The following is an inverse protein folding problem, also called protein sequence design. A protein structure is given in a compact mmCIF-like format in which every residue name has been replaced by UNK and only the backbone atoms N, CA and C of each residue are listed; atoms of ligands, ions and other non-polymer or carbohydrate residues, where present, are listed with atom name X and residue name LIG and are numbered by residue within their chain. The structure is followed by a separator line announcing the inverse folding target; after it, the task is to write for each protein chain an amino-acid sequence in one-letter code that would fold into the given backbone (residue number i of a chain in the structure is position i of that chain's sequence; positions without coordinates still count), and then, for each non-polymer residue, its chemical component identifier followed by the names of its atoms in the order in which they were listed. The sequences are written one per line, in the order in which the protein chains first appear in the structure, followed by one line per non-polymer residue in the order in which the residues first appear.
data_IF_148083295879
#
_entry.id   IF_148083295879
#
_cell.length_a   1.000
_cell.length_b   1.000
_cell.length_c   1.000
_cell.angle_alpha   90.00
_cell.angle_beta   90.00
_cell.angle_gamma   90.00
#
_symmetry.space_group_name_H-M   'P 1'
#
loop_
_entity.id
_entity.type
_entity.pdbx_description
1 polymer ?
#
# COMPACT_ATOMS: atom_id res chain seq x y z
N UNK A 1 -46.47 2.87 -10.24
CA UNK A 1 -45.36 2.66 -11.17
C UNK A 1 -44.41 3.44 -10.98
N UNK A 2 -43.36 3.03 -10.13
CA UNK A 2 -42.34 4.24 -9.17
C UNK A 2 -40.95 3.99 -9.99
N UNK A 3 -39.93 4.46 -10.83
CA UNK A 3 -38.68 4.42 -11.48
C UNK A 3 -38.22 4.00 -10.47
N UNK A 4 -37.38 2.55 -10.64
CA UNK A 4 -36.41 1.96 -10.17
C UNK A 4 -34.91 3.04 -10.24
N UNK A 5 -34.49 3.85 -8.88
CA UNK A 5 -33.34 4.51 -9.10
C UNK A 5 -32.30 3.68 -9.35
N UNK A 6 -31.59 3.68 -10.20
CA UNK A 6 -29.88 3.40 -10.71
C UNK A 6 -29.05 4.29 -10.42
N UNK A 7 -29.09 3.57 -8.84
CA UNK A 7 -27.58 4.16 -8.27
C UNK A 7 -26.24 3.69 -9.61
N UNK A 8 -26.25 4.62 -10.14
CA UNK A 8 -25.03 4.63 -10.69
C UNK A 8 -23.26 4.51 -9.43
N UNK A 9 -22.64 3.34 -9.34
CA UNK A 9 -21.52 3.20 -8.33
C UNK A 9 -20.57 3.58 -9.40
N UNK A 10 -20.35 5.10 -9.26
CA UNK A 10 -19.48 5.55 -10.04
C UNK A 10 -18.31 5.10 -9.10
N UNK A 11 -17.84 3.87 -9.55
CA UNK A 11 -16.73 3.26 -9.39
C UNK A 11 -15.81 3.73 -10.27
N UNK A 12 -15.19 4.79 -9.74
CA UNK A 12 -13.99 5.20 -10.46
C UNK A 12 -12.85 4.68 -10.59
N UNK A 13 -13.05 3.82 -11.28
CA UNK A 13 -11.37 3.03 -11.96
C UNK A 13 -11.33 3.95 -12.64
N UNK A 14 -10.73 5.20 -13.04
CA UNK A 14 -10.09 5.80 -13.82
C UNK A 14 -8.65 5.60 -14.04
N UNK A 15 -8.58 3.80 -14.77
CA UNK A 15 -7.45 3.36 -15.10
C UNK A 15 -7.82 4.38 -16.71
N UNK A 16 -7.04 5.97 -16.83
CA UNK A 16 -7.43 6.68 -17.78
C UNK A 16 -6.60 6.21 -18.87
N UNK A 17 -7.23 4.62 -19.69
CA UNK A 17 -7.29 4.36 -20.24
C UNK A 17 -6.95 4.86 -22.38
N UNK A 18 -7.17 6.20 -22.06
CA UNK A 18 -6.92 6.80 -23.15
C UNK A 18 -5.41 6.89 -23.67
N UNK A 19 -4.28 7.15 -22.74
CA UNK A 19 -2.90 6.80 -22.62
C UNK A 19 -2.78 5.65 -23.37
N UNK A 20 -3.19 4.36 -22.49
CA UNK A 20 -3.01 2.90 -22.56
C UNK A 20 -3.33 2.49 -23.86
N UNK A 21 -4.57 2.63 -24.57
CA UNK A 21 -5.29 2.25 -25.94
C UNK A 21 -4.68 3.11 -26.84
N UNK A 22 -4.25 4.80 -26.90
CA UNK A 22 -3.31 4.87 -27.75
C UNK A 22 -2.03 4.37 -27.89
N UNK A 23 -1.34 3.89 -27.12
CA UNK A 23 -0.09 2.76 -26.94
C UNK A 23 0.08 1.59 -27.58
N UNK A 24 -1.28 0.77 -27.51
CA UNK A 24 -1.58 -0.37 -28.05
C UNK A 24 -1.99 -0.16 -29.94
N UNK A 25 -1.90 0.69 -30.26
CA UNK A 25 -1.87 1.31 -31.77
C UNK A 25 -0.79 2.01 -32.06
N UNK A 26 -0.06 2.49 -31.19
CA UNK A 26 1.41 2.56 -31.67
C UNK A 26 2.46 1.41 -31.44
N UNK A 27 1.68 0.25 -30.86
CA UNK A 27 2.51 -1.14 -30.88
C UNK A 27 2.55 -1.59 -32.31
N UNK A 28 1.89 -1.07 -33.36
CA UNK A 28 1.82 -1.64 -34.66
C UNK A 28 3.19 -0.95 -35.56
N UNK A 29 3.34 0.26 -34.80
CA UNK A 29 4.61 1.40 -35.63
C UNK A 29 5.68 1.23 -35.39
N UNK A 30 6.30 0.41 -34.60
CA UNK A 30 7.70 -0.40 -34.33
C UNK A 30 7.92 0.51 -33.18
N UNK A 31 7.43 0.55 -32.16
CA UNK A 31 7.78 1.43 -31.17
C UNK A 31 9.16 0.60 -30.25
N UNK A 32 10.12 0.91 -30.07
CA UNK A 32 10.93 0.45 -28.95
C UNK A 32 10.24 0.38 -27.75
N UNK A 33 9.84 -0.74 -26.96
CA UNK A 33 9.31 -1.37 -25.55
C UNK A 33 10.64 -0.55 -24.77
N UNK A 34 10.63 0.31 -23.57
CA UNK A 34 11.16 0.13 -21.99
C UNK A 34 10.68 -0.91 -21.81
N UNK A 35 11.25 -1.44 -21.02
CA UNK A 35 10.83 -2.71 -19.74
C UNK A 35 11.03 -1.81 -18.10
N UNK A 36 10.02 -2.21 -17.36
CA UNK A 36 10.45 -1.99 -16.15
C UNK A 36 11.47 -2.37 -15.75
N UNK A 37 12.21 -1.36 -14.53
CA UNK A 37 13.14 -1.85 -13.92
C UNK A 37 12.87 -2.12 -12.25
N UNK A 38 13.33 -3.10 -11.75
CA UNK A 38 12.52 -3.57 -10.07
C UNK A 38 13.63 -2.29 -9.42
N UNK A 39 14.84 -1.73 -9.62
CA UNK A 39 15.24 -0.98 -8.57
C UNK A 39 14.86 0.47 -9.07
N UNK A 40 13.67 0.99 -10.09
CA UNK A 40 13.55 2.02 -9.85
C UNK A 40 12.39 2.29 -9.56
N UNK A 41 11.93 2.13 -8.29
CA UNK A 41 10.61 3.41 -7.11
C UNK A 41 10.94 3.73 -6.30
N UNK A 42 10.12 4.66 -5.70
CA UNK A 42 10.05 5.36 -4.26
C UNK A 42 9.01 5.06 -3.96
N UNK A 43 9.08 4.81 -2.79
CA UNK A 43 8.24 4.67 -1.40
C UNK A 43 7.80 5.70 -0.91
N UNK A 44 6.51 5.98 -0.26
CA UNK A 44 6.29 6.83 0.60
C UNK A 44 5.47 7.16 1.44
N UNK A 45 5.04 6.80 2.82
CA UNK A 45 4.12 6.74 3.57
C UNK A 45 3.96 8.44 4.37
N UNK A 46 3.18 8.90 4.33
CA UNK A 46 2.56 10.22 4.27
C UNK A 46 2.95 10.35 5.70
N UNK A 47 2.42 9.72 6.72
CA UNK A 47 2.91 9.89 8.34
C UNK A 47 4.85 9.22 8.79
N UNK A 48 4.91 8.82 8.45
CA UNK A 48 6.17 8.15 8.35
C UNK A 48 7.34 8.48 7.75
N UNK A 49 7.55 9.72 7.32
CA UNK A 49 9.17 9.97 6.24
C UNK A 49 10.23 9.89 6.81
N UNK A 50 10.47 9.16 7.93
CA UNK A 50 11.50 8.01 7.79
C UNK A 50 12.00 7.05 7.42
N UNK A 51 10.70 5.99 7.68
CA UNK A 51 10.41 4.73 7.12
C UNK A 51 10.62 4.81 5.17
N UNK A 52 10.02 5.81 4.64
CA UNK A 52 9.83 5.93 3.66
C UNK A 52 11.23 6.27 2.79
N UNK A 53 12.14 6.84 3.51
CA UNK A 53 13.49 7.68 3.37
C UNK A 53 14.21 6.40 3.14
N UNK A 54 14.63 5.27 4.22
CA UNK A 54 15.10 4.17 4.13
C UNK A 54 14.79 3.06 3.53
N UNK A 55 13.96 2.85 2.92
CA UNK A 55 12.74 1.74 2.10
C UNK A 55 13.73 1.20 0.67
N UNK A 56 13.94 0.22 1.34
CA UNK A 56 15.02 -0.79 -0.34
C UNK A 56 14.47 -1.40 -0.56
N UNK A 57 13.09 -1.47 -0.64
CA UNK A 57 12.55 -3.07 -0.96
C UNK A 57 10.72 -2.70 -1.12
N UNK A 58 9.78 -2.88 -1.72
CA UNK A 58 8.61 -3.05 -1.70
C UNK A 58 7.87 -3.46 -2.73
N UNK A 59 6.56 -4.50 -2.17
CA UNK A 59 5.99 -5.73 -3.25
C UNK A 59 5.12 -4.78 -3.88
N UNK A 60 4.54 -5.34 -4.80
CA UNK A 60 3.25 -4.92 -5.75
C UNK A 60 2.28 -5.92 -5.03
N UNK A 61 1.17 -5.58 -4.02
CA UNK A 61 0.63 -6.59 -3.80
C UNK A 61 -0.34 -7.73 -4.95
N UNK A 62 -0.66 -8.65 -4.93
CA UNK A 62 -1.43 -9.41 -5.52
C UNK A 62 -2.91 -9.11 -5.45
N UNK A 63 -3.57 -9.32 -6.30
CA UNK A 63 -5.16 -9.05 -6.70
C UNK A 63 -5.69 -10.46 -6.82
N UNK A 64 -6.66 -11.11 -6.01
CA UNK A 64 -7.62 -12.01 -6.91
C UNK A 64 -8.97 -11.93 -6.75
N UNK A 65 -9.69 -12.49 -7.87
CA UNK A 65 -10.89 -12.57 -8.13
C UNK A 65 -11.24 -14.07 -6.69
N UNK A 66 -12.12 -14.11 -5.80
CA UNK A 66 -13.00 -15.04 -5.79
C UNK A 66 -13.84 -16.02 -6.83
N UNK A 67 -13.88 -17.60 -6.74
CA UNK A 67 -14.52 -17.90 -7.32
C UNK A 67 -15.50 -18.87 -6.46
N UNK A 68 -16.74 -19.04 -7.36
CA UNK A 68 -17.47 -20.51 -6.78
C UNK A 68 -17.71 -21.63 -7.74
N UNK A 69 -17.68 -22.49 -7.30
CA UNK A 69 -17.83 -23.83 -8.09
C UNK A 69 -19.28 -24.37 -7.90
N UNK A 70 -19.85 -24.35 -9.14
CA UNK A 70 -20.66 -25.12 -9.44
C UNK A 70 -20.47 -26.30 -10.16
N UNK A 71 -20.69 -27.71 -9.06
CA UNK A 71 -20.76 -29.09 -9.33
C UNK A 71 -21.76 -29.46 -10.61
N UNK A 72 -21.21 -30.13 -11.16
CA UNK A 72 -22.51 -31.17 -12.04
C UNK A 72 -21.68 -32.14 -12.43
N UNK A 73 -22.73 -33.09 -12.63
CA UNK A 73 -22.56 -34.88 -12.89
C UNK A 73 -21.15 -34.91 -13.75
N UNK A 74 -20.77 -33.73 -14.67
CA UNK A 74 -19.26 -34.45 -15.47
C UNK A 74 -17.99 -34.00 -15.21
N UNK A 75 -18.39 -32.49 -14.77
CA UNK A 75 -17.42 -31.49 -14.62
C UNK A 75 -17.83 -30.32 -13.43
N UNK A 76 -16.55 -29.85 -12.65
CA UNK A 76 -16.88 -28.80 -11.89
C UNK A 76 -16.98 -27.01 -12.58
N UNK A 77 -17.87 -26.54 -12.74
CA UNK A 77 -18.16 -25.21 -13.27
C UNK A 77 -17.22 -24.28 -12.35
N UNK A 78 -16.34 -23.27 -12.92
CA UNK A 78 -15.91 -21.91 -12.37
C UNK A 78 -17.24 -21.00 -12.77
N UNK A 79 -17.35 -20.58 -11.18
CA UNK A 79 -18.34 -19.25 -11.88
C UNK A 79 -17.42 -17.66 -10.95
N UNK A 80 -17.83 -17.05 -11.61
CA UNK A 80 -16.94 -15.43 -11.12
C UNK A 80 -17.50 -14.94 -9.81
N UNK A 81 -16.35 -14.54 -8.69
CA UNK A 81 -16.89 -14.55 -8.01
C UNK A 81 -17.40 -12.63 -7.65
N UNK A 82 -17.72 -12.51 -6.94
CA UNK A 82 -18.37 -10.46 -6.66
C UNK A 82 -17.30 -9.74 -5.26
N UNK A 83 -16.06 -10.67 -5.40
CA UNK A 83 -15.16 -9.76 -4.03
C UNK A 83 -13.64 -9.85 -4.33
N UNK A 84 -13.38 -9.23 -4.65
CA UNK A 84 -11.31 -9.05 -5.01
C UNK A 84 -10.98 -9.26 -2.97
N UNK A 85 -9.85 -10.06 -3.57
CA UNK A 85 -8.89 -10.20 -2.37
C UNK A 85 -7.49 -9.58 -2.53
N UNK A 86 -6.91 -8.55 -1.09
CA UNK A 86 -5.94 -8.07 -1.61
C UNK A 86 -4.86 -8.64 -0.53
N UNK A 87 -3.84 -8.53 -1.07
CA UNK A 87 -2.80 -9.47 -0.86
C UNK A 87 -2.16 -8.42 0.39
N UNK A 88 -1.27 -8.91 1.59
CA UNK A 88 -0.61 -8.22 2.33
C UNK A 88 0.82 -7.23 1.13
N UNK A 89 1.04 -6.19 1.66
CA UNK A 89 1.69 -5.08 1.63
C UNK A 89 3.35 -5.23 2.27
N UNK A 90 4.11 -5.45 1.87
CA UNK A 90 5.70 -5.80 2.50
C UNK A 90 5.96 -4.87 2.13
N UNK A 91 7.04 -4.07 3.21
CA UNK A 91 8.58 -3.26 2.63
C UNK A 91 9.74 -3.98 3.48
N UNK A 92 10.49 -3.95 3.01
CA UNK A 92 11.98 -3.59 3.96
C UNK A 92 12.81 -2.69 3.56
N UNK A 93 13.30 -2.18 5.15
CA UNK A 93 13.83 -0.88 4.94
C UNK A 93 14.85 -0.85 5.91
N UNK A 94 16.09 -0.13 5.60
CA UNK A 94 17.62 -0.14 6.91
C UNK A 94 17.22 0.72 7.85
N UNK A 95 17.40 -0.17 8.90
CA UNK A 95 17.13 0.43 10.42
C UNK A 95 18.08 1.74 10.43
N UNK A 96 18.28 2.92 10.93
CA UNK A 96 18.83 3.42 11.01
C UNK A 96 19.10 3.42 12.89
N UNK A 97 20.89 4.11 12.65
CA UNK A 97 21.51 3.66 14.02
C UNK A 97 20.50 4.34 15.43
N UNK A 98 20.26 4.74 15.90
CA UNK A 98 18.98 5.79 16.62
C UNK A 98 17.57 4.83 16.74
N UNK A 99 17.33 3.91 16.01
CA UNK A 99 16.21 3.16 15.35
C UNK A 99 15.16 3.53 15.66
N UNK A 100 14.86 5.17 15.10
CA UNK A 100 13.61 6.14 14.98
C UNK A 100 12.91 5.25 14.05
N UNK A 101 13.24 4.88 12.54
CA UNK A 101 12.11 4.57 12.17
C UNK A 101 11.70 3.03 12.26
N UNK A 102 12.22 2.62 13.10
CA UNK A 102 11.74 1.21 13.87
C UNK A 102 11.14 1.36 14.94
N UNK A 103 11.01 2.10 15.67
CA UNK A 103 10.45 2.90 16.71
C UNK A 103 9.21 3.83 16.41
N UNK A 104 9.24 4.38 15.33
CA UNK A 104 7.66 5.12 15.06
C UNK A 104 6.60 4.08 14.27
N UNK A 105 7.25 2.89 13.41
CA UNK A 105 6.44 2.15 13.45
C UNK A 105 5.96 0.63 14.48
N UNK A 106 6.55 0.94 15.45
CA UNK A 106 6.83 -0.05 16.65
C UNK A 106 5.42 0.77 17.49
N UNK A 107 5.45 2.22 17.36
CA UNK A 107 4.47 2.95 18.27
C UNK A 107 3.51 2.91 17.73
N UNK A 108 3.03 3.38 16.21
CA UNK A 108 1.83 2.34 15.44
C UNK A 108 1.01 1.54 16.00
N UNK A 109 1.88 0.15 15.76
CA UNK A 109 1.63 -0.98 15.67
C UNK A 109 0.77 -0.72 17.51
N UNK A 110 2.01 -0.38 18.24
CA UNK A 110 1.34 -0.44 19.92
C UNK A 110 -0.02 0.64 19.91
N UNK A 111 -0.05 1.51 19.14
CA UNK A 111 -0.92 2.78 19.49
C UNK A 111 -2.42 1.72 18.88
N UNK A 112 -2.45 1.12 17.48
CA UNK A 112 -3.54 0.50 17.18
C UNK A 112 -3.69 -0.90 18.40
N UNK A 113 -2.98 -1.74 18.74
CA UNK A 113 -3.36 -2.63 19.89
C UNK A 113 -3.29 -2.23 21.02
N UNK A 114 -2.91 -1.39 21.50
CA UNK A 114 -3.47 -0.64 23.10
C UNK A 114 -3.22 -1.75 24.28
N UNK A 115 -1.97 -2.29 24.32
CA UNK A 115 -1.70 -3.47 25.07
C UNK A 115 -1.73 -3.41 26.67
N UNK A 116 -1.78 -2.07 26.93
CA UNK A 116 -1.88 -1.68 28.27
C UNK A 116 -2.74 -0.47 28.33
N UNK A 117 -2.94 0.08 27.91
CA UNK A 117 -4.32 1.42 28.34
C UNK A 117 -4.63 2.05 27.37
N UNK A 118 -6.22 1.78 27.11
CA UNK A 118 -6.97 2.75 25.71
C UNK A 118 -6.31 4.46 25.65
N UNK A 119 -5.47 4.95 26.82
CA UNK A 119 -4.66 6.02 26.40
C UNK A 119 -3.86 5.85 25.32
N UNK A 120 -3.18 5.02 25.24
CA UNK A 120 -1.85 4.92 23.93
C UNK A 120 -2.92 4.74 22.85
N UNK A 121 -3.88 4.95 22.44
CA UNK A 121 -4.49 5.08 21.10
C UNK A 121 -4.68 6.47 21.28
N UNK A 122 -5.52 7.21 22.39
CA UNK A 122 -6.11 8.33 22.46
C UNK A 122 -5.08 9.49 22.37
N UNK A 123 -3.95 9.16 22.85
CA UNK A 123 -2.67 9.93 23.11
C UNK A 123 -1.82 10.52 21.15
N UNK A 124 -1.65 8.65 20.89
CA UNK A 124 -1.14 8.76 19.06
C UNK A 124 -2.34 9.30 18.35
N UNK A 125 -3.70 9.47 18.77
CA UNK A 125 -4.65 10.20 18.13
C UNK A 125 -4.74 12.38 17.82
N UNK A 126 -4.18 12.02 19.22
CA UNK A 126 -4.20 13.34 19.66
C UNK A 126 -2.51 14.06 18.83
N UNK A 127 -1.57 13.19 19.16
CA UNK A 127 -0.01 13.47 18.31
C UNK A 127 -0.41 13.85 17.07
N UNK A 128 -0.89 12.94 16.20
CA UNK A 128 -1.08 12.88 14.66
C UNK A 128 -2.11 14.08 14.66
N UNK A 129 -2.70 14.42 14.74
CA UNK A 129 -4.00 15.44 14.95
C UNK A 129 -3.08 17.02 14.95
N UNK A 130 -2.00 16.81 15.83
CA UNK A 130 -1.13 18.06 16.10
C UNK A 130 -0.18 18.16 14.93
N UNK A 131 0.59 16.82 14.63
CA UNK A 131 1.35 17.30 13.76
C UNK A 131 0.80 17.21 12.25
N UNK A 132 -0.34 16.86 11.98
CA UNK A 132 -0.69 16.96 10.83
C UNK A 132 -2.66 17.11 10.89
N UNK A 133 -3.04 18.51 10.86
CA UNK A 133 -4.17 19.18 11.02
C UNK A 133 -5.05 18.92 9.42
N UNK A 134 -4.32 18.88 8.65
CA UNK A 134 -5.52 18.69 8.01
C UNK A 134 -5.41 16.99 7.19
N UNK A 135 -5.70 16.12 7.98
CA UNK A 135 -6.40 14.78 7.71
C UNK A 135 -8.13 15.21 8.00
N UNK A 136 -8.03 15.53 6.86
CA UNK A 136 -9.38 15.27 6.29
C UNK A 136 -10.65 14.51 6.64
N UNK A 137 -11.68 14.74 7.42
CA UNK A 137 -12.75 13.90 7.55
C UNK A 137 -13.02 13.22 6.09
N UNK A 138 -12.70 12.52 5.49
CA UNK A 138 -13.71 12.17 4.51
C UNK A 138 -14.47 11.28 5.29
N UNK A 139 -15.85 11.98 4.84
CA UNK A 139 -17.40 11.29 4.83
C UNK A 139 -17.64 11.43 6.46
N UNK A 140 -17.52 11.87 7.29
CA UNK A 140 -17.98 12.04 8.62
C UNK A 140 -18.20 11.06 9.34
N UNK A 141 -17.07 10.05 8.91
CA UNK A 141 -16.60 9.08 10.07
C UNK A 141 -15.19 9.11 10.60
N UNK A 142 -15.36 9.69 11.72
CA UNK A 142 -13.80 10.19 12.58
C UNK A 142 -12.98 8.95 13.06
N UNK A 143 -12.87 8.30 11.92
CA UNK A 143 -11.07 7.22 12.15
C UNK A 143 -10.11 7.57 11.91
N UNK A 144 -10.00 8.83 11.24
CA UNK A 144 -8.53 9.45 10.59
C UNK A 144 -7.39 8.86 11.19
N UNK A 145 -7.27 8.78 12.37
CA UNK A 145 -5.73 8.88 13.00
C UNK A 145 -5.45 6.91 12.94
N UNK A 146 -6.35 6.18 12.84
CA UNK A 146 -5.38 5.28 12.42
C UNK A 146 -4.93 4.37 11.75
N UNK A 147 -5.38 5.13 10.15
CA UNK A 147 -4.73 4.40 9.20
C UNK A 147 -4.22 6.02 8.49
N UNK A 148 -3.38 5.63 7.37
CA UNK A 148 -2.39 6.42 6.82
C UNK A 148 -2.75 6.16 5.09
N UNK A 149 -2.02 6.49 4.54
CA UNK A 149 -1.64 6.79 2.79
C UNK A 149 -0.11 6.57 2.42
N UNK A 150 0.19 5.77 1.55
CA UNK A 150 0.80 5.22 1.01
C UNK A 150 0.87 5.30 -0.54
N UNK A 151 2.12 5.78 -0.94
CA UNK A 151 2.16 5.91 -2.38
C UNK A 151 3.56 4.98 -2.64
N UNK A 152 3.54 4.34 -3.48
CA UNK A 152 4.97 3.81 -4.59
C UNK A 152 4.74 4.36 -5.90
N UNK A 153 5.47 5.40 -6.13
CA UNK A 153 6.08 5.66 -7.74
C UNK A 153 6.77 5.10 -8.12
N UNK A 154 6.37 4.67 -9.33
CA UNK A 154 7.54 3.54 -10.29
C UNK A 154 7.93 5.24 -11.08
N UNK A 155 9.81 4.75 -11.49
CA UNK A 155 10.41 5.50 -12.05
C UNK A 155 10.52 4.57 -13.56
N UNK A 156 10.84 5.50 -14.60
CA UNK A 156 10.94 5.35 -15.77
C UNK A 156 13.07 5.33 -15.55
N UNK A 157 13.55 4.96 -17.12
CA UNK A 157 15.03 4.29 -17.15
C UNK A 157 15.58 5.42 -16.93
N UNK A 158 15.17 7.04 -16.74
CA UNK A 158 15.61 8.38 -16.89
C UNK A 158 15.51 8.78 -15.16
N UNK A 159 14.79 7.71 -14.06
CA UNK A 159 14.36 8.28 -13.16
C UNK A 159 13.34 9.12 -12.46
N UNK A 160 12.61 9.08 -13.95
CA UNK A 160 11.16 10.19 -14.01
C UNK A 160 9.83 9.90 -12.97
N UNK A 161 9.23 10.25 -11.90
CA UNK A 161 7.99 9.54 -11.97
C UNK A 161 7.28 8.81 -13.01
N UNK A 162 6.58 7.98 -13.16
CA UNK A 162 5.70 7.74 -14.63
C UNK A 162 4.21 7.07 -13.98
N UNK A 163 4.35 6.07 -12.95
CA UNK A 163 3.57 5.83 -12.32
C UNK A 163 3.40 5.21 -10.77
N UNK A 164 2.20 6.27 -10.31
CA UNK A 164 1.89 6.03 -8.83
C UNK A 164 0.95 5.10 -8.51
N UNK A 165 1.27 4.22 -7.41
CA UNK A 165 0.20 3.19 -6.80
C UNK A 165 0.48 4.09 -5.62
N UNK A 166 -1.31 4.21 -5.29
CA UNK A 166 -1.73 5.08 -4.19
C UNK A 166 -2.51 4.21 -3.24
N UNK A 167 -1.71 3.24 -1.78
CA UNK A 167 -2.67 2.96 -1.20
C UNK A 167 -3.42 3.45 -0.52
N UNK A 168 -4.69 3.23 -0.10
CA UNK A 168 -5.79 3.96 0.91
C UNK A 168 -5.90 3.47 2.12
N UNK A 169 -5.82 3.56 3.17
CA UNK A 169 -6.27 3.53 4.67
C UNK A 169 -5.26 2.48 5.12
N UNK A 170 -4.34 2.71 4.95
CA UNK A 170 -2.85 1.81 4.99
C UNK A 170 -2.58 1.66 6.49
N UNK A 171 -2.37 0.84 7.41
CA UNK A 171 -2.28 0.03 8.76
C UNK A 171 -1.31 -0.67 8.84
N UNK A 172 0.17 -0.82 9.67
CA UNK A 172 0.67 -1.97 9.85
C UNK A 172 0.00 -3.46 10.72
N UNK A 173 0.19 -4.17 10.38
CA UNK A 173 0.19 -5.83 11.16
C UNK A 173 0.74 -6.21 11.44
N UNK A 174 2.22 -6.29 11.30
CA UNK A 174 3.44 -6.59 11.95
C UNK A 174 4.58 -5.90 11.58
N UNK A 175 5.59 -6.02 12.45
CA UNK A 175 7.32 -5.33 12.70
C UNK A 175 7.47 -7.04 12.74
N UNK A 176 8.73 -6.96 11.80
CA UNK A 176 9.66 -8.32 12.44
C UNK A 176 10.82 -8.34 13.14
N UNK A 177 11.08 -9.36 14.16
CA UNK A 177 12.36 -9.31 15.15
C UNK A 177 13.05 -8.79 14.29
N UNK A 178 14.32 -8.36 15.19
CA UNK A 178 15.70 -8.22 15.03
C UNK A 178 16.23 -8.78 16.11
N UNK A 179 17.42 -9.78 15.34
CA UNK A 179 17.66 -10.52 16.02
C UNK A 179 19.47 -10.24 16.10
N UNK A 180 19.82 -9.44 17.19
CA UNK A 180 21.55 -9.20 17.47
C UNK A 180 22.36 -10.16 18.12
N UNK A 181 23.27 -10.37 16.80
CA UNK A 181 24.43 -11.31 17.61
C UNK A 181 25.60 -10.45 17.61
N UNK A 182 26.37 -10.90 18.77
CA UNK A 182 27.87 -10.30 19.36
C UNK A 182 28.76 -11.07 18.27
N UNK A 183 28.75 -12.11 18.21
CA UNK A 183 29.57 -12.95 17.70
C UNK A 183 29.92 -12.94 15.68
N UNK A 184 28.61 -12.47 15.65
CA UNK A 184 28.53 -11.60 13.85
C UNK A 184 30.32 -11.20 13.62
N UNK A 185 31.04 -11.86 12.84
CA UNK A 185 32.23 -10.77 12.35
C UNK A 185 32.45 -10.17 11.21
N UNK A 186 30.94 -10.27 10.58
CA UNK A 186 30.69 -8.89 9.82
C UNK A 186 30.39 -7.76 9.70
N UNK A 187 30.20 -6.76 9.38
CA UNK A 187 29.59 -5.33 9.61
C UNK A 187 28.27 -5.31 8.65
N UNK A 188 27.48 -6.18 8.89
CA UNK A 188 26.07 -6.10 8.29
C UNK A 188 24.78 -5.04 8.91
N UNK A 189 24.16 -4.20 8.30
CA UNK A 189 23.08 -3.20 7.98
C UNK A 189 22.10 -4.15 8.87
N UNK A 190 20.97 -3.68 9.71
CA UNK A 190 19.80 -4.22 10.54
C UNK A 190 18.77 -4.06 9.45
N UNK A 191 18.22 -4.56 8.47
CA UNK A 191 16.78 -4.99 7.63
C UNK A 191 15.55 -5.09 8.67
N UNK A 192 14.85 -4.17 8.49
CA UNK A 192 13.21 -4.05 8.85
C UNK A 192 12.63 -4.67 8.03
N UNK A 193 12.01 -5.41 8.47
CA UNK A 193 10.67 -6.01 7.52
C UNK A 193 9.39 -5.44 8.93
N UNK A 194 8.66 -4.84 7.48
CA UNK A 194 7.27 -4.24 7.88
C UNK A 194 5.76 -4.83 7.05
N UNK A 195 4.92 -5.86 7.19
CA UNK A 195 3.49 -5.95 6.72
C UNK A 195 2.75 -4.81 6.88
N UNK A 196 1.88 -4.55 5.93
CA UNK A 196 1.00 -3.74 5.93
C UNK A 196 -0.53 -4.33 5.30
N UNK A 197 -1.51 -4.13 5.93
CA UNK A 197 -3.04 -4.28 5.24
C UNK A 197 -3.46 -2.56 4.37
N UNK A 198 -3.93 -2.69 3.64
CA UNK A 198 -4.98 -1.40 3.37
C UNK A 198 -6.56 -1.67 2.78
N UNK A 199 -6.97 -0.83 2.65
CA UNK A 199 -8.56 -1.03 2.20
C UNK A 199 -8.26 -1.64 0.48
N UNK A 200 -7.54 -0.45 0.11
CA UNK A 200 -7.75 -0.62 -1.77
C UNK A 200 -6.40 0.11 -2.60
N UNK A 201 -5.90 -0.11 -3.53
CA UNK A 201 -4.96 0.74 -4.18
C UNK A 201 -5.05 1.42 -5.32
N UNK A 202 -5.15 2.31 -6.02
CA UNK A 202 -5.17 2.84 -7.23
C UNK A 202 -3.78 3.33 -7.78
N UNK A 203 -4.29 2.70 -9.11
CA UNK A 203 -2.82 3.08 -10.19
C UNK A 203 -3.11 4.13 -10.84
N UNK A 204 -2.24 5.58 -11.04
CA UNK A 204 -2.79 6.97 -11.71
C UNK A 204 -1.19 6.67 -12.96
N UNK A 205 -1.23 7.41 -14.04
CA UNK A 205 0.09 7.31 -14.95
C UNK A 205 0.05 8.84 -14.63
N UNK A 206 1.26 9.25 -14.41
CA UNK A 206 1.72 10.80 -14.81
C UNK A 206 2.21 11.37 -16.05
#
# INVERSE_FOLDING_TARGET
MEPFFLYKYNMAYTINNANLISDVNTINKGTVYNYLRPNAFKFVIKDLPHVAYTCQSANLPSVQNGFAVQPTPFVDLPRIGDKLNYAEFNIRFLISEDMVNYIELLEWLIALGFPHDYRQYSGFVGERLNRFPFMSTVDGNSEPAAYSDGTLTILDSSNNPKTNIIFKDLFPIAVEALDFDITSSSVEYFIGISTFKYRTFEVEAL
#
